data_IF_066458605644
#
_entry.id   IF_066458605644
#
_cell.length_a   1.000
_cell.length_b   1.000
_cell.length_c   1.000
_cell.angle_alpha   90.00
_cell.angle_beta   90.00
_cell.angle_gamma   90.00
#
_symmetry.space_group_name_H-M   'P 1'
#
loop_
_entity.id
_entity.type
_entity.pdbx_description
1 polymer ?
#
# COMPACT_ATOMS: atom_id res chain seq x y z
N UNK A 1 -6.31 0.15 14.43
CA UNK A 1 -5.94 -0.53 13.47
C UNK A 1 -4.43 -0.24 13.49
N UNK A 2 -3.58 -1.36 13.54
CA UNK A 2 -1.97 -1.66 14.18
C UNK A 2 -1.38 -2.14 13.15
N UNK A 3 -0.08 -1.38 12.87
CA UNK A 3 0.62 -1.61 11.94
C UNK A 3 0.19 -3.60 11.26
N UNK A 4 0.62 -4.54 12.48
CA UNK A 4 0.27 -5.66 12.16
C UNK A 4 -0.65 -6.13 11.44
N UNK A 5 -1.57 -5.41 11.97
CA UNK A 5 -3.27 -6.06 11.22
C UNK A 5 -3.41 -5.33 9.46
N UNK A 6 -2.34 -4.80 9.54
CA UNK A 6 -2.85 -4.10 8.13
C UNK A 6 -1.73 -5.40 7.46
N UNK A 7 0.02 -5.43 7.73
CA UNK A 7 0.76 -5.85 7.47
C UNK A 7 -0.27 -7.75 7.06
N UNK A 8 -0.36 -8.31 7.98
CA UNK A 8 -1.33 -9.41 8.32
C UNK A 8 -2.81 -9.39 7.09
N UNK A 9 -3.39 -8.57 7.43
CA UNK A 9 -4.42 -8.24 5.79
C UNK A 9 -3.65 -8.15 4.19
N UNK A 10 -2.90 -7.58 4.52
CA UNK A 10 -2.32 -8.02 3.02
C UNK A 10 -1.36 -8.74 2.81
N UNK A 11 -0.95 -9.61 3.71
CA UNK A 11 0.00 -11.04 3.50
C UNK A 11 -1.51 -12.01 3.10
N UNK A 12 -2.59 -11.99 3.92
CA UNK A 12 -3.89 -12.89 3.55
C UNK A 12 -4.56 -12.21 2.26
N UNK A 13 -4.26 -11.56 1.68
CA UNK A 13 -5.09 -10.68 0.46
C UNK A 13 -4.47 -11.22 -0.67
N UNK A 14 -2.94 -11.31 -0.38
CA UNK A 14 -1.63 -11.55 -1.77
C UNK A 14 -1.76 -12.22 -2.88
N UNK A 15 -2.22 -13.32 -3.02
CA UNK A 15 -3.09 -14.23 -4.25
C UNK A 15 -4.18 -13.15 -5.05
N UNK A 16 -5.27 -12.29 -4.16
CA UNK A 16 -6.35 -11.85 -5.24
C UNK A 16 -5.89 -10.79 -5.35
N UNK A 17 -5.02 -9.92 -4.38
CA UNK A 17 -4.74 -8.39 -5.00
C UNK A 17 -3.59 -8.85 -6.32
N UNK A 18 -3.19 -10.08 -6.77
CA UNK A 18 -2.61 -10.22 -7.30
C UNK A 18 -3.61 -10.76 -8.55
N UNK A 19 -4.26 -11.40 -8.65
CA UNK A 19 -5.19 -12.21 -9.24
C UNK A 19 -6.26 -11.15 -10.46
N UNK A 20 -6.66 -10.22 -9.37
CA UNK A 20 -7.21 -9.06 -9.52
C UNK A 20 -7.24 -7.35 -10.32
N UNK A 21 -6.26 -6.97 -9.33
CA UNK A 21 -5.33 -5.62 -9.91
C UNK A 21 -3.81 -6.10 -10.54
N UNK A 22 -3.27 -7.12 -10.47
CA UNK A 22 -2.07 -7.40 -10.84
C UNK A 22 -0.54 -6.72 -10.04
N UNK A 23 -1.32 -6.75 -8.71
CA UNK A 23 -0.07 -6.27 -8.02
C UNK A 23 0.65 -7.35 -7.82
N UNK A 24 2.60 -6.78 -8.18
CA UNK A 24 3.68 -7.09 -7.53
C UNK A 24 4.44 -7.73 -6.42
N UNK A 25 4.27 -6.10 -6.26
CA UNK A 25 4.70 -6.27 -4.54
C UNK A 25 3.88 -5.22 -4.06
N UNK A 26 3.42 -5.08 -2.65
CA UNK A 26 3.18 -4.13 -1.92
C UNK A 26 3.22 -4.17 -0.56
N UNK A 27 3.74 -2.94 -0.82
CA UNK A 27 4.01 -2.53 1.34
C UNK A 27 3.49 -1.26 1.86
N UNK A 28 3.53 -1.25 3.30
CA UNK A 28 3.17 -0.31 4.30
C UNK A 28 4.38 0.53 4.15
N UNK A 29 3.95 2.06 4.09
CA UNK A 29 5.22 2.94 4.32
C UNK A 29 4.10 4.12 5.83
N UNK A 30 4.80 5.11 6.24
CA UNK A 30 4.55 6.33 6.55
C UNK A 30 3.69 6.12 8.23
N UNK A 31 2.76 6.32 8.17
CA UNK A 31 3.04 6.37 9.64
C UNK A 31 2.59 5.59 10.66
N UNK A 32 1.44 4.53 9.81
CA UNK A 32 1.32 3.23 10.55
C UNK A 32 2.55 2.28 10.54
N UNK A 33 3.61 2.71 9.28
CA UNK A 33 4.79 1.63 9.29
C UNK A 33 5.39 1.87 10.56
N UNK A 34 5.60 3.51 11.34
CA UNK A 34 6.27 3.59 12.43
C UNK A 34 5.81 4.14 13.55
N UNK A 35 4.45 3.15 13.64
CA UNK A 35 3.93 3.29 15.16
C UNK A 35 3.38 4.35 15.49
N UNK A 36 3.25 5.75 14.62
CA UNK A 36 3.06 7.40 14.79
C UNK A 36 1.89 7.98 14.18
N UNK A 37 1.21 6.48 13.95
CA UNK A 37 -0.25 6.91 13.47
C UNK A 37 -1.36 7.61 14.42
N UNK A 38 -1.94 8.54 13.57
CA UNK A 38 -3.33 8.82 14.60
C UNK A 38 -4.40 8.80 14.15
N UNK A 39 -5.11 9.17 14.88
CA UNK A 39 -6.87 8.56 14.47
C UNK A 39 -6.94 8.69 13.48
N UNK A 40 -6.83 9.51 12.33
CA UNK A 40 -7.30 10.35 11.47
C UNK A 40 -6.23 10.03 9.95
N UNK A 41 -5.68 9.07 10.66
CA UNK A 41 -4.17 8.61 9.58
C UNK A 41 -4.16 8.14 8.24
N UNK A 42 -4.17 7.99 7.18
CA UNK A 42 -4.35 7.32 6.35
C UNK A 42 -3.53 6.33 5.98
N UNK A 43 -3.46 5.01 5.37
CA UNK A 43 -2.57 4.03 5.54
C UNK A 43 -1.94 4.14 4.20
N UNK A 44 -0.60 4.43 4.26
CA UNK A 44 0.17 4.98 3.25
C UNK A 44 0.96 3.79 2.20
N UNK A 45 0.50 2.83 1.21
CA UNK A 45 0.79 1.52 0.31
C UNK A 45 1.46 1.94 -0.79
N UNK A 46 2.96 1.63 -0.81
CA UNK A 46 3.83 1.12 -1.84
C UNK A 46 3.67 0.24 -2.68
N UNK A 47 3.00 0.54 -3.88
CA UNK A 47 2.21 -1.02 -5.24
C UNK A 47 3.31 -1.06 -5.85
N UNK A 48 3.48 -2.29 -6.72
CA UNK A 48 4.50 -2.29 -7.66
C UNK A 48 2.98 -3.02 -9.32
N UNK A 49 2.66 -2.96 -9.66
CA UNK A 49 1.61 -3.39 -10.31
C UNK A 49 2.29 -3.54 -11.72
N UNK A 50 1.67 -5.28 -12.26
CA UNK A 50 2.02 -5.66 -13.84
C UNK A 50 1.83 -5.16 -14.60
N UNK A 51 0.49 -4.24 -15.03
CA UNK A 51 -0.34 -3.88 -15.64
C UNK A 51 -0.93 -2.43 -15.13
N UNK A 52 -0.30 -1.55 -14.76
CA UNK A 52 -1.10 -0.37 -14.03
C UNK A 52 -1.74 0.88 -15.47
N UNK A 53 -3.14 0.96 -14.88
CA UNK A 53 -3.87 0.97 -15.51
C UNK A 53 -4.83 2.37 -13.91
N UNK A 54 -5.19 3.38 -14.73
CA UNK A 54 -6.16 4.14 -13.74
C UNK A 54 -6.70 3.60 -13.20
N UNK A 55 -7.69 2.93 -13.95
CA UNK A 55 -8.72 1.84 -13.68
C UNK A 55 -8.30 0.17 -12.15
N UNK A 56 -7.16 0.02 -13.19
CA UNK A 56 -6.63 -0.90 -11.49
C UNK A 56 -6.10 -0.28 -10.39
N UNK A 57 -5.39 0.97 -10.39
CA UNK A 57 -4.87 1.65 -9.29
C UNK A 57 -6.08 2.05 -8.72
N UNK A 58 -7.40 2.44 -9.16
CA UNK A 58 -8.45 3.14 -8.59
C UNK A 58 -9.38 2.18 -8.14
N UNK A 59 -9.30 0.57 -8.79
CA UNK A 59 -10.01 -0.42 -8.14
C UNK A 59 -9.49 -1.04 -6.96
N UNK A 60 -7.71 -0.90 -6.97
CA UNK A 60 -7.20 -1.72 -6.24
C UNK A 60 -7.61 -0.35 -4.52
N UNK A 61 -7.39 1.01 -4.92
CA UNK A 61 -7.25 1.40 -3.98
C UNK A 61 -9.19 1.43 -3.13
N UNK A 62 -9.51 1.70 -3.83
CA UNK A 62 -11.40 1.13 -3.24
C UNK A 62 -11.55 0.17 -2.64
N UNK A 63 -10.80 -1.01 -3.15
CA UNK A 63 -10.97 -2.31 -2.99
C UNK A 63 -10.15 -2.81 -1.37
N UNK A 64 -9.02 -1.77 -1.01
CA UNK A 64 -8.50 -2.07 0.18
C UNK A 64 -8.98 -0.84 1.16
N UNK A 65 -9.59 0.48 0.65
CA UNK A 65 -10.14 1.28 1.80
C UNK A 65 -12.02 0.52 2.17
N UNK A 66 -12.31 -0.12 1.18
CA UNK A 66 -13.67 -1.17 1.72
C UNK A 66 -13.13 -2.34 3.01
N UNK A 67 -12.58 -2.62 2.75
CA UNK A 67 -11.61 -3.94 3.34
C UNK A 67 -10.90 -3.49 4.80
N UNK A 68 -10.37 -2.57 4.21
CA UNK A 68 -9.40 -1.77 5.94
C UNK A 68 -10.44 -0.93 6.85
N UNK A 69 -11.17 -0.37 6.25
CA UNK A 69 -12.56 0.61 6.64
C UNK A 69 -11.94 1.80 7.24
N UNK A 70 -10.87 1.72 6.54
CA UNK A 70 -9.83 3.45 6.45
C UNK A 70 -9.55 4.21 5.20
N UNK A 71 -9.16 5.28 5.53
CA UNK A 71 -9.02 5.66 3.64
C UNK A 71 -7.18 5.14 3.52
N UNK A 72 -6.61 5.00 2.40
CA UNK A 72 -5.84 4.60 2.08
C UNK A 72 -5.41 5.52 0.75
N UNK A 73 -3.85 6.22 0.94
CA UNK A 73 -3.41 6.81 0.16
C UNK A 73 -1.97 5.53 -0.62
N UNK A 74 -2.53 5.60 -2.19
CA UNK A 74 -1.45 4.28 -3.06
C UNK A 74 -0.35 5.20 -4.13
N UNK A 75 0.45 5.15 -3.13
CA UNK A 75 1.90 4.95 -3.99
C UNK A 75 2.40 3.95 -5.24
N UNK A 76 2.19 4.58 -6.25
CA UNK A 76 2.70 3.17 -7.83
C UNK A 76 4.10 3.62 -7.94
N UNK A 77 4.56 2.43 -7.09
CA UNK A 77 6.39 2.33 -7.32
C UNK A 77 6.46 1.91 -8.98
N UNK A 78 6.88 3.06 -9.68
CA UNK A 78 7.51 3.37 -11.48
C UNK A 78 8.54 3.90 -11.46
N UNK A 79 9.39 3.78 -12.76
CA UNK A 79 10.57 5.06 -13.12
C UNK A 79 10.16 5.90 -13.17
N UNK A 80 10.90 7.01 -12.94
CA UNK A 80 10.72 8.55 -12.68
C UNK A 80 10.07 8.59 -11.06
N UNK A 81 9.69 7.94 -10.06
CA UNK A 81 9.24 8.19 -9.15
C UNK A 81 10.79 8.44 -8.15
N UNK A 82 10.38 9.73 -7.44
CA UNK A 82 11.64 10.44 -7.04
C UNK A 82 12.32 9.35 -5.82
N UNK A 83 13.78 9.28 -6.56
CA UNK A 83 14.89 8.64 -5.51
C UNK A 83 14.80 9.40 -4.11
N UNK A 84 14.56 10.67 -3.82
CA UNK A 84 14.40 11.14 -3.01
C UNK A 84 13.37 10.70 -1.86
N UNK A 85 12.48 10.21 -2.65
CA UNK A 85 10.89 9.78 -2.09
C UNK A 85 11.24 8.56 -1.40
N UNK A 86 11.71 8.05 -2.54
CA UNK A 86 12.00 6.43 -2.21
C UNK A 86 12.68 6.20 -0.82
N UNK A 87 14.08 6.77 -1.16
CA UNK A 87 15.29 6.79 -0.15
C UNK A 87 14.60 7.45 1.48
N UNK A 88 13.97 8.04 1.78
CA UNK A 88 13.34 8.46 2.62
C UNK A 88 11.81 7.91 3.49
N UNK A 89 11.40 6.19 1.86
CA UNK A 89 10.00 5.59 2.72
C UNK A 89 11.11 4.02 3.32
N UNK A 90 11.98 3.80 2.12
CA UNK A 90 12.80 2.84 2.07
C UNK A 90 12.65 2.21 3.73
N UNK A 91 13.93 2.93 4.15
CA UNK A 91 13.97 2.35 5.56
C UNK A 91 13.01 1.90 6.83
N UNK A 92 11.41 2.39 6.60
CA UNK A 92 10.01 2.01 7.19
C UNK A 92 9.10 1.53 6.42
N UNK A 93 9.50 1.06 5.03
CA UNK A 93 8.39 0.19 4.86
C UNK A 93 8.57 -1.19 4.99
N UNK A 94 7.44 -1.86 5.08
CA UNK A 94 7.14 -3.60 5.74
C UNK A 94 6.42 -3.80 4.53
N UNK A 95 7.23 -4.70 3.61
CA UNK A 95 6.40 -5.36 2.78
C UNK A 95 5.78 -6.85 3.24
N UNK A 96 4.55 -6.91 2.62
CA UNK A 96 3.72 -7.95 2.92
C UNK A 96 3.95 -9.36 2.15
#
# INVERSE_FOLDING_TARGET
>A
MERIDIIGFLRNEKEDLKKKFGVISIGLFGSFAKGNQQHESDIDLLVELSEPSFDSLAGLQLHLEKKLGKSVDLVRKRKGLSDRFLKRIERDIQYA
#
